data_IF_344765497430
#
_entry.id   IF_344765497430
#
_cell.length_a   1.000
_cell.length_b   1.000
_cell.length_c   1.000
_cell.angle_alpha   90.00
_cell.angle_beta   90.00
_cell.angle_gamma   90.00
#
_symmetry.space_group_name_H-M   'P 1'
#
loop_
_entity.id
_entity.type
_entity.pdbx_description
1 polymer ?
#
# COMPACT_ATOMS: atom_id res chain seq x y z
N UNK A 1 -17.67 1.62 -10.69
CA UNK A 1 -16.28 2.10 -11.27
C UNK A 1 -15.34 2.53 -9.50
N UNK A 2 -15.07 1.47 -8.32
CA UNK A 2 -13.65 0.43 -7.84
C UNK A 2 -12.72 1.01 -8.19
N UNK A 3 -12.55 2.34 -7.50
CA UNK A 3 -11.17 3.48 -7.55
C UNK A 3 -10.93 2.68 -6.28
N UNK A 4 -11.24 2.10 -5.27
CA UNK A 4 -11.21 2.17 -3.88
C UNK A 4 -9.63 1.45 -3.90
N UNK A 5 -9.39 0.80 -4.69
CA UNK A 5 -8.22 -0.26 -4.64
C UNK A 5 -6.58 0.61 -5.34
N UNK A 6 -7.15 1.82 -5.22
CA UNK A 6 -6.04 2.40 -5.87
C UNK A 6 -5.38 3.58 -4.64
N UNK A 7 -5.66 3.35 -3.54
CA UNK A 7 -5.23 4.03 -2.33
C UNK A 7 -3.69 3.34 -1.88
N UNK A 8 -2.80 4.04 -1.66
CA UNK A 8 -1.38 3.74 -1.09
C UNK A 8 -2.42 3.04 0.59
N UNK A 9 -1.75 1.88 0.88
CA UNK A 9 -2.47 2.02 2.78
C UNK A 9 -1.53 2.56 3.86
N UNK A 10 -0.33 2.77 3.57
CA UNK A 10 0.83 3.90 4.09
C UNK A 10 0.65 5.12 4.16
N UNK A 11 0.40 5.66 2.75
CA UNK A 11 1.10 7.60 2.76
C UNK A 11 -0.48 7.99 2.24
N UNK A 12 -1.86 6.76 1.62
CA UNK A 12 -2.66 7.40 1.26
C UNK A 12 -2.81 8.24 -0.13
N UNK A 13 -1.63 8.01 -0.92
CA UNK A 13 -1.54 8.43 -1.99
C UNK A 13 -1.88 7.40 -3.21
N UNK A 14 -2.56 8.03 -4.25
CA UNK A 14 -3.25 7.66 -5.75
C UNK A 14 -2.12 6.52 -5.79
N UNK A 15 -2.56 5.49 -5.75
CA UNK A 15 -1.75 4.10 -6.46
C UNK A 15 -1.93 3.34 -7.94
N UNK A 16 -1.11 3.45 -8.65
CA UNK A 16 -1.69 3.04 -9.93
C UNK A 16 -1.74 1.97 -9.79
N UNK A 17 -2.75 0.89 -10.17
CA UNK A 17 -3.23 -0.68 -10.16
C UNK A 17 -2.45 -1.56 -10.85
N UNK A 18 -1.45 -0.40 -11.82
CA UNK A 18 -0.63 -1.16 -13.11
C UNK A 18 1.01 -0.93 -12.52
N UNK A 19 1.30 -0.22 -11.68
CA UNK A 19 2.49 0.12 -11.29
C UNK A 19 2.82 -0.07 -10.00
N UNK A 20 1.81 -0.15 -8.94
CA UNK A 20 1.90 -0.16 -7.67
C UNK A 20 1.89 -1.47 -7.30
N UNK A 21 2.75 -1.83 -6.27
CA UNK A 21 2.60 -3.59 -5.60
C UNK A 21 1.68 -3.32 -4.24
N UNK A 22 1.43 -4.35 -3.94
CA UNK A 22 0.63 -4.92 -3.13
C UNK A 22 1.17 -5.68 -1.86
N UNK A 23 1.68 -5.27 -0.80
CA UNK A 23 2.19 -5.87 0.40
C UNK A 23 1.47 -7.25 0.58
N UNK A 24 2.15 -8.02 0.44
CA UNK A 24 1.77 -9.89 0.28
C UNK A 24 1.30 -10.22 2.06
N UNK A 25 1.18 -9.49 3.08
CA UNK A 25 0.82 -9.88 3.93
C UNK A 25 -0.40 -9.23 4.51
N UNK A 26 -0.80 -8.13 4.03
CA UNK A 26 -2.31 -7.32 4.39
C UNK A 26 -2.46 -7.27 2.81
N UNK A 27 -2.09 -7.63 2.17
CA UNK A 27 -2.77 -8.11 1.00
C UNK A 27 -3.31 -6.71 -0.05
N UNK A 28 -2.65 -5.21 0.72
CA UNK A 28 -3.39 -3.71 0.83
C UNK A 28 -2.25 -3.36 -0.35
N UNK A 29 -2.70 -2.66 -1.23
CA UNK A 29 -2.04 -1.53 -2.10
C UNK A 29 -1.16 -0.74 -1.42
N UNK A 30 0.27 -1.42 -1.93
CA UNK A 30 1.48 0.07 -1.81
C UNK A 30 2.23 0.89 -2.57
N UNK A 31 2.41 2.28 -2.62
CA UNK A 31 3.02 2.66 -3.70
C UNK A 31 4.69 2.22 -3.75
N UNK A 32 5.43 2.34 -5.10
CA UNK A 32 6.51 2.16 -5.12
C UNK A 32 7.37 2.78 -3.96
N UNK A 33 6.91 3.84 -3.74
CA UNK A 33 7.76 5.06 -2.73
C UNK A 33 7.66 4.32 -1.41
N UNK A 34 6.86 3.51 -1.08
CA UNK A 34 6.23 3.52 0.53
C UNK A 34 6.46 1.79 0.78
N UNK A 35 6.76 1.05 -0.82
CA UNK A 35 7.13 -1.00 -0.75
C UNK A 35 8.29 -0.74 0.04
N UNK A 36 8.50 -1.57 0.66
CA UNK A 36 9.76 -2.19 1.75
C UNK A 36 10.31 -1.12 2.44
N UNK A 37 9.37 0.26 2.61
CA UNK A 37 10.22 1.30 3.80
C UNK A 37 9.84 0.72 5.06
N UNK A 38 10.39 1.71 5.76
CA UNK A 38 9.94 1.19 7.17
C UNK A 38 8.58 1.64 8.04
N UNK A 39 7.51 2.77 6.91
CA UNK A 39 6.56 3.27 6.94
C UNK A 39 5.56 1.81 6.90
N UNK A 40 6.06 1.01 5.10
CA UNK A 40 4.63 -0.18 5.09
C UNK A 40 5.24 -1.27 6.47
N UNK A 41 6.56 -1.32 6.85
CA UNK A 41 6.75 -2.28 8.44
C UNK A 41 5.63 -1.94 9.45
N UNK A 42 5.51 -0.47 9.36
CA UNK A 42 5.00 0.19 10.68
C UNK A 42 3.09 0.11 10.60
N UNK A 43 3.06 0.66 9.50
CA UNK A 43 1.82 0.80 9.17
C UNK A 43 0.93 -0.67 9.21
N UNK A 44 2.11 -1.51 9.20
CA UNK A 44 1.41 -3.43 8.67
C UNK A 44 1.64 -3.83 10.27
N UNK A 45 2.75 -3.54 11.01
CA UNK A 45 2.33 -3.92 12.63
C UNK A 45 1.17 -2.97 13.61
N UNK A 46 1.06 -1.95 12.78
CA UNK A 46 -0.25 -1.18 13.46
C UNK A 46 -1.56 -1.69 13.04
N UNK A 47 -1.52 -2.42 11.78
CA UNK A 47 -2.99 -3.11 11.12
C UNK A 47 -2.80 -4.82 11.75
N UNK A 48 -2.11 -5.31 12.76
CA UNK A 48 -2.17 -6.76 13.13
C UNK A 48 -2.20 -6.58 14.69
#
# INVERSE_FOLDING_TARGET
>A
MSDFQNHCFVCGKETDPQTSSKNIQLNLPVCDTCKDTEEEKKAHDELL
#
